data_IF_474932643663
#
_entry.id   IF_474932643663
#
_cell.length_a   1.000
_cell.length_b   1.000
_cell.length_c   1.000
_cell.angle_alpha   90.00
_cell.angle_beta   90.00
_cell.angle_gamma   90.00
#
_symmetry.space_group_name_H-M   'P 1'
#
loop_
_entity.id
_entity.type
_entity.pdbx_description
1 polymer ?
#
# COMPACT_ATOMS: atom_id res chain seq x y z
N UNK A 1 -12.80 -9.68 -0.70
CA UNK A 1 -13.21 -8.09 -0.92
C UNK A 1 -11.99 -6.77 -0.85
N UNK A 2 -11.71 -6.70 0.77
CA UNK A 2 -10.53 -5.88 0.73
C UNK A 2 -9.20 -5.74 -0.12
N UNK A 3 -8.58 -6.52 -0.43
CA UNK A 3 -7.75 -6.07 -1.93
C UNK A 3 -8.12 -5.76 -3.02
N UNK A 4 -9.72 -5.81 -3.13
CA UNK A 4 -9.96 -5.30 -4.24
C UNK A 4 -10.25 -3.68 -4.27
N UNK A 5 -11.14 -3.38 -3.16
CA UNK A 5 -11.15 -2.12 -3.39
C UNK A 5 -10.14 -1.05 -2.54
N UNK A 6 -8.96 -1.79 -1.79
CA UNK A 6 -7.50 -0.99 -1.74
C UNK A 6 -7.00 -1.15 -3.35
N UNK A 7 -6.69 -1.89 -4.04
CA UNK A 7 -6.40 -1.69 -5.37
C UNK A 7 -7.30 -0.68 -6.75
N UNK A 8 -8.24 -0.40 -6.29
CA UNK A 8 -9.10 0.11 -7.42
C UNK A 8 -8.70 1.66 -6.60
N UNK A 9 -8.54 2.09 -5.12
CA UNK A 9 -8.51 3.49 -3.94
C UNK A 9 -6.92 3.37 -4.14
N UNK A 10 -6.22 2.71 -4.96
CA UNK A 10 -4.60 2.81 -4.16
C UNK A 10 -4.08 3.43 -4.96
N UNK A 11 -3.92 4.06 -6.04
CA UNK A 11 -3.97 5.61 -6.80
C UNK A 11 -4.43 6.59 -6.11
N UNK A 12 -5.25 6.85 -5.04
CA UNK A 12 -5.52 7.82 -3.91
C UNK A 12 -5.08 7.91 -3.05
N UNK A 13 -4.69 6.47 -2.54
CA UNK A 13 -3.63 6.56 -0.98
C UNK A 13 -2.43 7.04 -0.96
N UNK A 14 -1.56 6.53 -2.20
CA UNK A 14 -0.27 6.87 -2.59
C UNK A 14 -0.03 7.84 -3.56
N UNK A 15 -1.05 8.36 -4.43
CA UNK A 15 -1.17 9.47 -5.13
C UNK A 15 -0.28 9.05 -6.73
N UNK A 16 -1.12 9.80 -8.13
CA UNK A 16 -0.74 9.01 -9.20
C UNK A 16 0.42 8.87 -9.36
N UNK A 17 1.65 9.36 -9.05
CA UNK A 17 2.85 9.78 -9.04
C UNK A 17 3.54 8.52 -8.65
N UNK A 18 3.44 7.58 -7.23
CA UNK A 18 3.61 6.60 -6.59
C UNK A 18 2.88 5.68 -7.42
N UNK A 19 1.67 5.36 -7.81
CA UNK A 19 0.85 4.04 -8.41
C UNK A 19 1.29 4.10 -9.34
N UNK A 20 1.72 5.00 -10.59
CA UNK A 20 2.59 4.68 -11.59
C UNK A 20 3.50 3.55 -11.43
N UNK A 21 4.49 3.49 -10.36
CA UNK A 21 6.13 3.29 -10.14
C UNK A 21 5.69 2.08 -8.83
N UNK A 22 4.54 2.20 -8.00
CA UNK A 22 4.82 1.11 -7.33
C UNK A 22 3.18 0.12 -7.07
N UNK A 23 3.06 -1.03 -7.39
CA UNK A 23 1.79 -1.90 -8.03
C UNK A 23 1.76 -2.27 -6.52
N UNK A 24 0.56 -2.62 -6.35
CA UNK A 24 -0.04 -3.27 -5.00
C UNK A 24 -0.03 -4.72 -5.19
N UNK A 25 0.37 -5.75 -4.84
CA UNK A 25 0.73 -7.27 -5.56
C UNK A 25 -0.53 -7.91 -4.59
N UNK A 26 -0.56 -7.78 -3.52
CA UNK A 26 -1.10 -8.81 -2.79
C UNK A 26 -1.44 -8.05 -1.30
N UNK A 27 -2.86 -8.80 -0.53
CA UNK A 27 -3.06 -8.37 0.57
C UNK A 27 -3.58 -9.80 1.41
N UNK A 28 -2.29 -10.49 2.05
CA UNK A 28 -2.64 -11.68 2.86
C UNK A 28 -2.19 -11.41 4.56
N UNK A 29 -2.87 -11.90 5.15
CA UNK A 29 -2.96 -11.85 6.55
C UNK A 29 -2.53 -10.45 6.87
N UNK A 30 -3.07 -9.47 6.86
CA UNK A 30 -3.01 -8.81 7.52
C UNK A 30 -1.61 -7.72 6.90
N UNK A 31 -0.93 -8.33 5.65
CA UNK A 31 0.31 -8.24 5.00
C UNK A 31 0.33 -7.73 4.05
N UNK A 32 0.26 -6.40 3.71
CA UNK A 32 0.36 -5.55 2.45
C UNK A 32 1.86 -5.92 1.28
N UNK A 33 1.53 -6.49 0.32
CA UNK A 33 2.55 -6.75 -0.39
C UNK A 33 2.62 -5.67 -1.65
N UNK A 34 3.74 -4.50 -1.38
CA UNK A 34 3.77 -3.95 -2.27
C UNK A 34 4.96 -3.96 -3.61
N UNK A 35 4.73 -3.78 -4.44
CA UNK A 35 6.23 -3.63 -5.33
C UNK A 35 6.61 -2.41 -6.06
N UNK A 36 7.80 -2.30 -5.33
CA UNK A 36 8.35 -0.97 -6.26
C UNK A 36 8.87 -0.92 -7.80
N UNK A 37 9.46 0.54 -8.47
CA UNK A 37 10.20 -0.33 -9.58
C UNK A 37 11.82 0.35 -9.27
N UNK A 38 12.09 0.60 -7.90
CA UNK A 38 13.41 1.06 -7.91
C UNK A 38 13.28 1.36 -6.84
N UNK A 39 14.78 1.14 -6.32
CA UNK A 39 15.48 1.11 -4.58
C UNK A 39 15.02 2.18 -3.74
N UNK A 40 15.11 3.74 -4.34
CA UNK A 40 14.38 4.76 -4.52
C UNK A 40 12.98 5.05 -3.58
N UNK A 41 12.62 4.48 -4.45
CA UNK A 41 10.33 4.23 -4.02
C UNK A 41 10.56 3.44 -2.74
N UNK A 42 11.46 2.16 -3.16
CA UNK A 42 11.19 1.10 -1.47
C UNK A 42 11.73 1.82 -0.49
N UNK A 43 12.54 2.84 -0.14
CA UNK A 43 12.97 3.82 0.90
C UNK A 43 11.82 4.47 0.89
N UNK A 44 11.35 5.41 0.19
CA UNK A 44 10.32 6.35 0.08
C UNK A 44 9.20 5.87 1.10
N UNK A 45 8.64 4.92 0.35
CA UNK A 45 7.57 4.00 0.91
C UNK A 45 8.02 2.76 2.48
N UNK A 46 9.24 2.40 2.52
CA UNK A 46 9.46 2.84 3.67
C UNK A 46 9.49 3.38 4.67
N UNK A 47 9.74 4.80 4.65
CA UNK A 47 9.70 5.95 5.53
C UNK A 47 8.19 6.22 5.63
N UNK A 48 7.29 6.21 4.50
CA UNK A 48 5.46 6.03 4.50
C UNK A 48 4.80 4.93 4.82
N UNK A 49 5.63 3.97 5.14
CA UNK A 49 4.57 2.92 5.37
C UNK A 49 3.45 3.11 6.86
N UNK A 50 3.75 3.05 7.53
CA UNK A 50 3.07 3.75 8.85
C UNK A 50 1.68 4.74 8.15
N UNK A 51 2.16 5.73 7.16
CA UNK A 51 1.00 6.67 6.77
C UNK A 51 -0.17 5.50 6.00
N UNK A 52 0.49 4.77 4.99
CA UNK A 52 0.00 3.98 4.12
C UNK A 52 -0.95 2.95 4.92
N UNK A 53 -0.70 2.26 6.07
CA UNK A 53 -1.11 1.35 7.33
C UNK A 53 -2.36 2.52 7.28
N UNK A 54 -2.10 3.54 7.78
CA UNK A 54 -3.61 4.20 8.63
C UNK A 54 -4.32 4.29 7.28
N UNK A 55 -3.86 4.99 6.40
CA UNK A 55 -4.70 5.47 5.36
C UNK A 55 -5.71 4.23 4.90
N UNK A 56 -4.90 3.36 4.28
CA UNK A 56 -5.83 1.35 4.52
C UNK A 56 -6.24 1.26 5.09
N UNK A 57 -6.63 1.50 6.33
CA UNK A 57 -7.14 0.90 7.59
C UNK A 57 -7.85 2.29 7.78
N UNK A 58 -7.77 3.49 7.48
CA UNK A 58 -8.86 4.47 7.47
C UNK A 58 -10.16 4.35 6.35
N UNK A 59 -9.39 3.74 4.73
CA UNK A 59 -10.31 3.65 3.64
C UNK A 59 -11.35 2.27 4.02
N UNK A 60 -10.88 1.58 4.72
CA UNK A 60 -11.69 -0.20 5.32
C UNK A 60 -12.38 0.21 6.14
N UNK A 61 -12.12 1.16 6.96
CA UNK A 61 -12.88 1.68 8.76
C UNK A 61 -12.54 0.47 8.95
N UNK A 62 -11.60 -0.04 9.33
CA UNK A 62 -11.06 -1.42 9.95
C UNK A 62 -9.74 -1.91 9.70
N UNK A 63 -8.94 -2.35 10.88
CA UNK A 63 -7.88 -2.42 11.19
C UNK A 63 -7.15 -3.77 10.07
N UNK A 64 -7.41 -3.63 8.65
CA UNK A 64 -7.17 -4.66 7.99
C UNK A 64 -5.30 -5.00 7.83
N UNK A 65 -5.24 -3.98 6.98
CA UNK A 65 -3.11 -4.05 7.25
C UNK A 65 -2.76 -3.71 8.83
N UNK A 66 -1.92 -4.81 8.87
CA UNK A 66 -0.91 -4.63 10.27
C UNK A 66 0.69 -4.36 9.70
N UNK A 67 0.88 -4.71 8.59
CA UNK A 67 2.07 -4.72 8.15
C UNK A 67 2.19 -4.38 6.72
N UNK A 68 3.39 -3.96 6.01
CA UNK A 68 3.35 -3.62 5.14
C UNK A 68 5.40 -3.88 4.17
N UNK A 69 4.87 -5.02 3.28
CA UNK A 69 6.17 -5.39 2.80
C UNK A 69 6.10 -5.09 0.95
N UNK A 70 7.83 -4.43 1.36
CA UNK A 70 7.90 -3.89 -0.21
C UNK A 70 8.98 -4.94 -0.80
N UNK A 71 8.73 -5.29 -2.19
CA UNK A 71 9.51 -6.48 -3.00
C UNK A 71 9.92 -5.58 -4.01
#
# INVERSE_FOLDING_TARGET
MDFFTLSEQFESILGESLAKRVKLIDLKDSVLILKASNAAWKNELEYQKKAIIDRCNTLLDKAAVKSVRFI
#
